data_IF_269277898108
#
_entry.id   IF_269277898108
#
_cell.length_a   1.000
_cell.length_b   1.000
_cell.length_c   1.000
_cell.angle_alpha   90.00
_cell.angle_beta   90.00
_cell.angle_gamma   90.00
#
_symmetry.space_group_name_H-M   'P 1'
#
loop_
_entity.id
_entity.type
_entity.pdbx_description
1 polymer ?
#
# COMPACT_ATOMS: atom_id res chain seq x y z
N UNK A 1 -37.43 -7.97 17.39
CA UNK A 1 -35.96 -6.81 17.80
C UNK A 1 -35.13 -7.23 16.41
N UNK A 2 -35.25 -5.81 15.35
CA UNK A 2 -34.67 -5.92 14.40
C UNK A 2 -32.76 -5.83 14.64
N UNK A 3 -32.09 -6.76 13.82
CA UNK A 3 -30.77 -7.01 14.05
C UNK A 3 -30.70 -5.56 12.93
N UNK A 4 -29.63 -4.59 13.99
CA UNK A 4 -29.38 -3.75 13.20
C UNK A 4 -28.27 -3.73 12.45
N UNK A 5 -28.32 -3.16 11.08
CA UNK A 5 -27.83 -3.05 9.71
C UNK A 5 -26.71 -2.28 9.12
N UNK A 6 -25.74 -2.96 10.58
CA UNK A 6 -24.47 -1.89 10.11
C UNK A 6 -23.83 -2.87 9.27
N UNK A 7 -24.15 -2.86 8.13
CA UNK A 7 -22.93 -2.93 6.57
C UNK A 7 -21.87 -1.98 5.91
N UNK A 8 -21.43 -1.39 7.52
CA UNK A 8 -20.24 -0.86 7.21
C UNK A 8 -19.24 -1.54 6.54
N UNK A 9 -18.47 -0.79 5.28
CA UNK A 9 -17.58 -1.99 4.46
C UNK A 9 -16.63 -1.51 4.67
N UNK A 10 -15.62 -2.48 4.39
CA UNK A 10 -13.97 -2.62 4.97
C UNK A 10 -13.06 -1.32 4.78
N UNK A 11 -13.86 -0.64 3.66
CA UNK A 11 -13.06 0.29 3.14
C UNK A 11 -13.00 1.50 4.58
N UNK A 12 -14.21 1.63 5.41
CA UNK A 12 -14.40 2.66 5.94
C UNK A 12 -13.83 2.52 7.56
N UNK A 13 -13.75 1.11 7.84
CA UNK A 13 -13.10 0.47 8.67
C UNK A 13 -11.44 0.82 8.77
N UNK A 14 -11.17 0.45 7.39
CA UNK A 14 -9.83 1.12 7.29
C UNK A 14 -9.02 2.15 7.07
N UNK A 15 -10.32 3.42 6.67
CA UNK A 15 -10.31 4.65 6.95
C UNK A 15 -10.07 4.97 8.54
N UNK A 16 -10.74 4.75 9.42
CA UNK A 16 -10.95 5.14 10.55
C UNK A 16 -9.88 4.57 11.35
N UNK A 17 -9.11 3.56 10.84
CA UNK A 17 -7.80 2.90 11.25
C UNK A 17 -6.35 3.92 10.83
N UNK A 18 -6.54 4.67 10.12
CA UNK A 18 -5.65 5.58 9.80
C UNK A 18 -6.20 6.80 9.99
N UNK A 19 -6.82 7.08 10.79
CA UNK A 19 -6.79 8.13 11.52
C UNK A 19 -6.47 8.31 13.14
N UNK A 20 -6.91 7.03 13.42
CA UNK A 20 -6.79 5.87 14.73
C UNK A 20 -5.51 5.72 14.95
N UNK A 21 -4.82 5.68 13.97
CA UNK A 21 -3.06 5.18 14.62
C UNK A 21 -2.38 5.48 13.60
N UNK A 22 -1.29 6.17 13.53
CA UNK A 22 -0.29 6.41 12.33
C UNK A 22 0.95 5.59 12.28
N UNK A 23 0.05 4.16 12.04
CA UNK A 23 0.54 2.89 11.62
C UNK A 23 0.84 2.37 10.44
N UNK A 24 -0.26 3.49 9.85
CA UNK A 24 -0.21 2.75 8.05
C UNK A 24 0.15 3.70 7.72
N UNK A 25 0.31 5.01 8.08
CA UNK A 25 0.33 6.77 7.48
C UNK A 25 1.99 6.60 7.54
N UNK A 26 2.75 5.78 8.74
CA UNK A 26 4.23 5.88 8.68
C UNK A 26 4.97 4.94 7.79
N UNK A 27 4.61 4.12 7.44
CA UNK A 27 5.01 3.12 6.21
C UNK A 27 4.95 3.97 4.71
N UNK A 28 3.36 4.61 4.85
CA UNK A 28 3.30 5.47 3.14
C UNK A 28 4.38 6.12 3.72
N UNK A 29 4.62 7.41 4.68
CA UNK A 29 5.76 8.83 4.28
C UNK A 29 6.93 8.35 4.15
N UNK A 30 7.07 7.18 4.99
CA UNK A 30 8.54 6.70 5.04
C UNK A 30 9.15 6.01 3.46
N UNK A 31 8.39 5.53 2.94
CA UNK A 31 8.49 4.96 1.61
C UNK A 31 8.35 6.26 0.30
N UNK A 32 7.63 7.39 0.98
CA UNK A 32 7.16 8.12 -0.34
C UNK A 32 8.45 9.05 -0.23
N UNK A 33 9.49 9.12 1.10
CA UNK A 33 10.68 10.12 1.38
C UNK A 33 11.58 9.46 0.56
N UNK A 34 11.36 8.25 0.89
CA UNK A 34 12.54 7.35 0.01
C UNK A 34 12.39 7.30 -1.26
N UNK A 35 11.20 7.52 -1.90
CA UNK A 35 11.04 7.59 -3.39
C UNK A 35 11.58 8.55 -3.70
N UNK A 36 10.79 10.23 -3.07
CA UNK A 36 11.46 11.25 -3.54
C UNK A 36 13.06 11.54 -3.68
N UNK A 37 13.87 11.08 -3.02
CA UNK A 37 14.85 11.14 -2.83
C UNK A 37 15.31 10.23 -3.97
N UNK A 38 15.08 8.99 -3.96
CA UNK A 38 15.55 7.94 -5.36
C UNK A 38 15.48 8.51 -6.96
N UNK A 39 14.18 9.47 -6.90
CA UNK A 39 13.78 10.28 -7.55
C UNK A 39 14.24 11.66 -8.56
N UNK A 40 14.71 12.24 -7.20
CA UNK A 40 15.13 13.69 -7.37
C UNK A 40 15.90 13.96 -9.04
N UNK A 41 15.45 14.43 -9.64
CA UNK A 41 15.89 15.21 -10.90
C UNK A 41 15.33 14.31 -11.87
N UNK A 42 15.07 13.46 -11.80
CA UNK A 42 14.34 13.01 -13.21
C UNK A 42 13.04 13.75 -13.57
N UNK A 43 12.39 13.35 -15.12
CA UNK A 43 11.38 13.97 -15.46
C UNK A 43 10.02 13.03 -15.82
N UNK A 44 10.35 11.96 -15.35
CA UNK A 44 9.34 10.93 -15.24
C UNK A 44 9.53 9.96 -14.83
N UNK A 45 8.58 9.59 -13.68
CA UNK A 45 8.91 8.35 -12.74
C UNK A 45 7.38 7.42 -12.84
N UNK A 46 7.79 6.39 -13.13
CA UNK A 46 6.87 5.28 -12.96
C UNK A 46 6.72 4.27 -11.98
N UNK A 47 5.59 4.06 -10.61
CA UNK A 47 5.46 3.68 -9.43
C UNK A 47 4.53 2.54 -10.38
N UNK A 48 5.66 1.21 -10.29
CA UNK A 48 4.61 -0.20 -10.30
C UNK A 48 3.93 -0.43 -8.17
N UNK A 49 3.05 -0.75 -8.28
CA UNK A 49 2.35 -0.78 -6.67
C UNK A 49 1.93 -2.32 -6.95
N UNK A 50 2.79 -2.92 -6.04
CA UNK A 50 1.99 -4.59 -5.92
C UNK A 50 0.56 -4.58 -5.34
N UNK A 51 0.34 -4.00 -4.66
CA UNK A 51 -0.94 -3.72 -3.81
C UNK A 51 -1.92 -2.25 -3.79
N UNK A 52 -2.64 -1.44 -4.96
CA UNK A 52 -2.46 0.09 -4.70
C UNK A 52 -3.50 0.05 -4.15
N UNK A 53 -4.86 -0.83 -3.50
CA UNK A 53 -5.54 -0.30 -2.64
C UNK A 53 -6.76 0.71 -2.81
N UNK A 54 -6.60 1.78 -2.35
CA UNK A 54 -7.77 2.83 -1.98
C UNK A 54 -6.69 4.23 -2.43
N UNK A 55 -5.53 4.04 -3.01
CA UNK A 55 -4.15 4.79 -3.36
C UNK A 55 -4.09 6.21 -2.70
N UNK A 56 -4.35 5.76 -1.16
CA UNK A 56 -3.91 7.35 -0.42
C UNK A 56 -2.46 7.45 -0.15
N UNK A 57 -1.30 6.32 -0.04
CA UNK A 57 -0.28 6.71 -0.35
C UNK A 57 0.09 7.87 -1.30
N UNK A 58 -0.25 7.49 -2.67
CA UNK A 58 -0.53 8.52 -3.80
C UNK A 58 -0.55 9.53 -3.80
N UNK A 59 -1.23 9.94 -3.31
CA UNK A 59 -1.76 11.28 -3.08
C UNK A 59 -1.11 12.07 -1.99
N UNK A 60 -0.80 11.50 -1.18
CA UNK A 60 0.30 12.41 -0.30
C UNK A 60 2.19 12.13 -1.38
N UNK A 61 2.12 11.03 -1.95
CA UNK A 61 3.67 11.71 -2.69
C UNK A 61 3.05 12.78 -3.42
N UNK A 62 1.95 12.53 -4.35
CA UNK A 62 1.72 14.20 -5.62
C UNK A 62 1.99 14.89 -5.03
N UNK A 63 1.12 15.48 -3.76
CA UNK A 63 1.34 16.57 -2.97
C UNK A 63 2.77 16.91 -2.89
N UNK A 64 3.83 16.01 -2.21
CA UNK A 64 4.99 16.17 -1.70
C UNK A 64 5.47 16.14 -2.95
N UNK A 65 5.70 16.10 -4.12
CA UNK A 65 6.60 16.03 -5.44
C UNK A 65 6.12 17.88 -6.00
N UNK A 66 4.77 18.27 -5.66
CA UNK A 66 4.48 19.80 -6.36
C UNK A 66 4.80 20.32 -5.57
N UNK A 67 4.86 20.53 -4.11
CA UNK A 67 5.39 21.30 -2.81
C UNK A 67 7.25 21.39 -2.98
N UNK A 68 7.77 19.92 -2.82
CA UNK A 68 9.35 20.13 -3.03
C UNK A 68 9.80 21.63 -4.58
N UNK A 69 8.47 21.26 -5.80
CA UNK A 69 9.05 21.98 -6.63
C UNK A 69 8.56 23.59 -7.12
N UNK A 70 7.65 24.10 -5.87
CA UNK A 70 6.98 25.15 -5.85
C UNK A 70 8.90 26.34 -5.41
N UNK A 71 9.75 25.54 -5.66
CA UNK A 71 10.92 26.12 -5.38
C UNK A 71 11.93 26.38 -6.79
N UNK A 72 11.24 25.67 -7.37
CA UNK A 72 12.30 24.85 -8.41
C UNK A 72 12.04 25.42 -10.25
N UNK A 73 12.85 25.85 -11.13
CA UNK A 73 12.65 26.39 -11.84
C UNK A 73 11.99 25.40 -13.01
N UNK A 74 11.81 24.08 -12.85
CA UNK A 74 11.55 22.93 -13.85
C UNK A 74 9.86 22.50 -13.50
N UNK A 75 9.28 22.59 -14.20
CA UNK A 75 8.14 21.50 -13.64
C UNK A 75 7.84 19.99 -13.12
N UNK A 76 7.31 19.88 -12.22
CA UNK A 76 7.14 18.58 -11.87
C UNK A 76 6.62 17.14 -12.95
N UNK A 77 7.47 16.40 -12.75
CA UNK A 77 8.26 15.03 -13.28
C UNK A 77 6.57 14.76 -13.59
N UNK A 78 6.42 14.13 -15.04
CA UNK A 78 5.16 12.97 -14.91
C UNK A 78 4.91 11.82 -14.35
N UNK A 79 4.12 11.57 -13.53
CA UNK A 79 4.01 10.81 -12.81
C UNK A 79 3.18 9.44 -13.43
N UNK A 80 3.81 8.39 -13.17
CA UNK A 80 2.90 7.13 -13.76
C UNK A 80 2.71 6.25 -12.62
N UNK A 81 1.59 5.74 -12.95
CA UNK A 81 1.12 4.57 -12.11
C UNK A 81 0.73 3.56 -12.51
N UNK A 82 1.35 2.01 -12.23
CA UNK A 82 0.55 1.02 -12.65
C UNK A 82 0.34 0.06 -11.59
N UNK A 83 -0.75 -0.12 -11.28
CA UNK A 83 -1.19 -1.14 -10.09
C UNK A 83 -1.01 -2.72 -10.67
N UNK A 84 -0.47 -3.44 -9.72
CA UNK A 84 -0.38 -4.82 -10.00
C UNK A 84 -1.97 -5.62 -9.57
N UNK A 85 -2.69 -6.57 -10.54
CA UNK A 85 -3.81 -7.03 -10.18
C UNK A 85 -3.75 -8.49 -10.61
N UNK A 86 -4.34 -9.25 -9.96
CA UNK A 86 -4.67 -10.41 -9.38
C UNK A 86 -5.41 -11.47 -10.58
N UNK A 87 -5.39 -12.13 -10.89
CA UNK A 87 -6.21 -13.16 -12.14
C UNK A 87 -7.35 -13.83 -11.76
N UNK A 88 -7.42 -13.87 -10.43
CA UNK A 88 -8.33 -14.46 -9.37
C UNK A 88 -9.28 -13.96 -8.60
N UNK A 89 -8.76 -12.37 -8.59
CA UNK A 89 -9.53 -11.51 -7.95
C UNK A 89 -11.33 -11.14 -8.03
N UNK A 90 -12.09 -11.31 -6.99
CA UNK A 90 -13.62 -10.79 -7.07
C UNK A 90 -13.66 -9.73 -8.30
N UNK A 91 -14.75 -9.89 -8.98
CA UNK A 91 -14.94 -8.78 -10.29
C UNK A 91 -14.96 -7.34 -9.27
N UNK A 92 -15.20 -7.24 -8.14
CA UNK A 92 -15.52 -6.05 -7.56
C UNK A 92 -14.05 -5.54 -7.45
N UNK A 93 -13.01 -6.27 -7.40
CA UNK A 93 -11.49 -5.80 -7.01
C UNK A 93 -11.01 -4.77 -8.20
N UNK A 94 -11.38 -5.47 -9.79
CA UNK A 94 -10.51 -4.77 -10.70
C UNK A 94 -11.74 -3.40 -10.84
N UNK A 95 -13.01 -3.58 -10.35
CA UNK A 95 -13.62 -2.00 -10.71
C UNK A 95 -13.06 -1.17 -9.51
N UNK A 96 -12.59 -1.60 -8.27
CA UNK A 96 -12.06 -0.70 -7.85
C UNK A 96 -10.72 -0.38 -7.81
N UNK A 97 -9.56 -0.85 -8.31
CA UNK A 97 -8.49 -0.56 -8.88
C UNK A 97 -8.79 0.26 -9.94
N UNK A 98 -10.00 0.72 -10.96
CA UNK A 98 -10.14 1.39 -11.82
C UNK A 98 -10.91 2.74 -11.89
N UNK A 99 -11.77 2.51 -10.22
CA UNK A 99 -11.94 3.70 -9.83
C UNK A 99 -10.79 4.52 -8.66
N UNK A 100 -9.88 3.61 -8.00
CA UNK A 100 -8.76 4.54 -8.04
C UNK A 100 -7.96 5.07 -8.43
N UNK A 101 -7.64 4.83 -9.36
CA UNK A 101 -6.94 5.46 -10.74
C UNK A 101 -7.48 6.42 -11.21
N UNK A 102 -9.00 6.73 -11.03
CA UNK A 102 -10.00 8.01 -11.93
C UNK A 102 -9.97 8.58 -10.42
N UNK A 103 -9.69 8.35 -9.51
CA UNK A 103 -9.46 9.50 -8.14
C UNK A 103 -8.32 9.84 -8.08
N UNK A 104 -6.93 9.37 -8.28
CA UNK A 104 -5.76 9.71 -8.32
C UNK A 104 -5.91 10.67 -9.92
N UNK A 105 -6.06 10.69 -10.79
CA UNK A 105 -6.20 11.00 -12.21
C UNK A 105 -7.00 12.47 -11.74
N UNK A 106 -8.04 12.28 -11.21
CA UNK A 106 -8.53 13.58 -10.24
C UNK A 106 -8.11 14.51 -9.92
N UNK A 107 -7.41 13.94 -8.90
CA UNK A 107 -6.28 14.44 -7.48
C UNK A 107 -5.47 15.13 -8.42
N UNK A 108 -4.37 14.49 -9.22
CA UNK A 108 -3.49 14.90 -9.81
C UNK A 108 -3.55 15.80 -10.71
N UNK A 109 -5.16 15.89 -11.78
CA UNK A 109 -4.98 17.38 -12.30
C UNK A 109 -5.97 18.54 -11.67
N UNK A 110 -5.83 17.98 -10.03
CA UNK A 110 -6.62 19.39 -9.31
C UNK A 110 -5.18 20.10 -8.56
N UNK A 111 -4.20 19.25 -8.23
CA UNK A 111 -2.89 20.19 -8.21
C UNK A 111 -1.86 20.09 -9.29
N UNK A 112 -2.36 20.34 -10.57
CA UNK A 112 -1.66 20.57 -11.80
C UNK A 112 -0.40 19.45 -11.82
N UNK A 113 -0.26 18.52 -11.77
CA UNK A 113 0.74 16.91 -11.58
C UNK A 113 -0.25 16.83 -12.93
N UNK A 114 0.97 15.94 -13.92
CA UNK A 114 1.08 15.16 -14.77
C UNK A 114 1.35 13.98 -14.88
N UNK A 115 -0.08 13.31 -14.65
CA UNK A 115 -0.25 12.01 -14.44
C UNK A 115 -0.87 11.29 -15.65
N UNK A 116 -0.65 9.83 -15.33
CA UNK A 116 -0.77 8.83 -15.99
C UNK A 116 -1.32 7.24 -14.98
N UNK A 117 -2.43 6.43 -15.19
CA UNK A 117 -2.75 5.50 -14.29
C UNK A 117 -2.69 4.26 -15.67
N UNK A 118 -2.22 2.96 -15.13
CA UNK A 118 -2.05 1.73 -15.55
C UNK A 118 -2.32 0.68 -14.47
N UNK A 119 -2.49 -0.24 -15.36
CA UNK A 119 -2.55 -1.52 -14.33
C UNK A 119 -2.21 -2.64 -15.32
N UNK A 120 -1.44 -3.46 -14.56
CA UNK A 120 -0.70 -4.84 -15.13
C UNK A 120 -1.30 -6.26 -14.17
N UNK A 121 -1.45 -7.55 -14.75
CA UNK A 121 -2.33 -8.56 -14.19
C UNK A 121 -0.99 -9.97 -14.13
N UNK A 122 -0.91 -10.21 -13.00
CA UNK A 122 -0.11 -11.07 -12.51
C UNK A 122 -0.72 -12.39 -13.46
N UNK A 123 0.14 -13.56 -13.52
CA UNK A 123 -0.45 -14.62 -14.34
C UNK A 123 -1.08 -15.63 -13.58
N UNK A 124 -1.08 -16.92 -14.48
CA UNK A 124 -1.87 -18.19 -13.53
C UNK A 124 -1.20 -18.55 -12.43
N UNK A 125 0.14 -18.09 -12.07
CA UNK A 125 0.73 -18.78 -11.60
C UNK A 125 0.73 -17.64 -10.08
N UNK A 126 0.58 -16.46 -10.07
CA UNK A 126 0.46 -15.26 -9.09
C UNK A 126 2.15 -14.24 -9.23
N UNK A 127 2.67 -15.12 -10.72
CA UNK A 127 3.82 -14.63 -10.70
C UNK A 127 3.96 -13.26 -11.51
N UNK A 128 4.85 -11.94 -11.22
CA UNK A 128 4.71 -10.82 -12.61
C UNK A 128 6.01 -11.04 -13.38
N UNK A 129 5.15 -10.99 -14.52
CA UNK A 129 5.96 -10.81 -15.69
C UNK A 129 6.44 -9.57 -16.41
N UNK A 130 8.04 -9.19 -15.92
CA UNK A 130 8.31 -8.01 -16.22
C UNK A 130 7.75 -6.99 -18.01
N UNK A 131 7.69 -7.76 -18.43
CA UNK A 131 7.17 -7.90 -19.95
C UNK A 131 5.77 -7.15 -19.47
N UNK A 132 5.09 -7.53 -18.72
CA UNK A 132 3.57 -7.09 -18.52
C UNK A 132 3.42 -5.34 -18.35
N UNK A 133 4.63 -4.89 -17.71
CA UNK A 133 4.94 -3.88 -17.34
C UNK A 133 5.33 -3.25 -18.18
N UNK A 134 4.60 -1.72 -19.00
CA UNK A 134 4.92 -1.12 -19.65
C UNK A 134 6.14 -0.03 -19.42
N UNK A 135 7.03 -0.63 -19.63
CA UNK A 135 8.05 0.64 -18.88
C UNK A 135 8.11 1.54 -20.35
N UNK A 136 8.53 2.77 -20.04
CA UNK A 136 9.09 3.83 -21.78
C UNK A 136 10.29 3.64 -21.31
N UNK A 137 11.31 4.67 -22.12
CA UNK A 137 12.94 4.70 -22.16
C UNK A 137 12.93 6.16 -21.48
N UNK A 138 13.50 6.29 -20.28
CA UNK A 138 13.68 7.15 -19.97
C UNK A 138 13.27 8.02 -18.88
N UNK A 139 11.87 6.54 -18.28
CA UNK A 139 11.50 7.00 -16.86
C UNK A 139 12.58 6.04 -15.94
N UNK A 140 12.14 6.68 -14.75
CA UNK A 140 12.98 6.35 -13.64
C UNK A 140 12.04 5.40 -12.67
N UNK A 141 11.84 4.02 -12.64
CA UNK A 141 11.65 2.79 -12.35
C UNK A 141 10.98 2.51 -11.10
N UNK A 142 10.19 2.51 -10.14
CA UNK A 142 10.20 2.50 -8.78
C UNK A 142 9.01 1.20 -8.38
N UNK A 143 9.60 0.23 -7.76
CA UNK A 143 8.54 -0.93 -6.82
C UNK A 143 8.10 -0.90 -5.83
N UNK A 144 6.93 -0.95 -5.33
CA UNK A 144 6.22 -0.04 -4.45
C UNK A 144 5.54 -1.48 -3.78
N UNK A 145 6.03 -2.35 -2.41
CA UNK A 145 5.12 -3.21 -1.94
C UNK A 145 4.57 -2.86 -0.39
N UNK A 146 3.62 -2.72 -0.54
CA UNK A 146 3.32 -2.10 1.04
C UNK A 146 2.26 -3.43 1.17
N UNK A 147 2.51 -4.02 2.74
CA UNK A 147 2.18 -5.34 2.72
C UNK A 147 1.03 -5.47 3.93
N UNK A 148 0.31 -3.81 4.30
CA UNK A 148 -0.59 -3.99 5.33
C UNK A 148 -1.23 -4.84 5.88
N UNK A 149 -2.12 -5.63 6.81
CA UNK A 149 -3.33 -5.73 7.41
C UNK A 149 -4.59 -4.82 6.51
N UNK A 150 -6.00 -5.42 6.09
CA UNK A 150 -6.50 -6.62 6.60
C UNK A 150 -6.15 -7.62 5.26
N UNK A 151 -5.48 -7.40 4.52
CA UNK A 151 -4.92 -7.78 3.02
C UNK A 151 -4.10 -9.60 3.10
N UNK A 152 -3.77 -9.77 3.87
CA UNK A 152 -2.85 -11.19 4.42
C UNK A 152 -4.14 -12.22 3.57
N UNK A 153 -4.95 -12.65 3.69
CA UNK A 153 -5.23 -13.92 2.99
C UNK A 153 -5.01 -13.98 1.35
N UNK A 154 -4.57 -12.64 0.19
CA UNK A 154 -4.50 -12.23 -0.96
C UNK A 154 -2.94 -12.83 -1.33
N UNK A 155 -1.88 -12.53 -0.72
CA UNK A 155 -0.61 -12.60 -0.97
C UNK A 155 0.12 -14.07 -0.71
N UNK A 156 0.47 -14.84 -1.70
CA UNK A 156 2.07 -15.47 -1.01
C UNK A 156 3.25 -15.54 -1.67
N UNK A 157 3.88 -15.78 -0.54
CA UNK A 157 5.30 -15.36 -0.54
C UNK A 157 5.77 -15.90 -1.95
N UNK A 158 5.61 -16.47 -2.96
CA UNK A 158 5.94 -16.76 -4.35
C UNK A 158 5.16 -15.39 -5.00
N UNK A 159 4.40 -15.04 -4.93
CA UNK A 159 4.01 -13.51 -5.29
C UNK A 159 4.74 -12.73 -5.14
N UNK A 160 4.51 -12.35 -3.90
CA UNK A 160 6.04 -11.03 -3.38
C UNK A 160 7.08 -10.96 -3.90
N UNK A 161 7.61 -12.67 -3.81
CA UNK A 161 9.23 -12.70 -4.01
C UNK A 161 9.22 -12.71 -5.71
N UNK A 162 8.24 -12.88 -6.60
CA UNK A 162 8.23 -12.88 -8.14
C UNK A 162 8.27 -11.07 -8.09
N UNK A 163 7.47 -10.27 -7.31
CA UNK A 163 7.61 -8.60 -7.36
C UNK A 163 8.44 -8.23 -7.29
N UNK A 164 9.50 -8.62 -6.30
CA UNK A 164 10.51 -8.27 -5.78
C UNK A 164 12.11 -8.79 -6.56
N UNK A 165 11.55 -10.13 -7.17
CA UNK A 165 12.92 -10.74 -8.31
C UNK A 165 12.86 -9.77 -9.07
N UNK A 166 11.55 -8.83 -9.42
CA UNK A 166 11.37 -8.49 -11.07
C UNK A 166 12.14 -7.01 -11.05
N UNK A 167 12.83 -6.69 -10.15
CA UNK A 167 12.94 -5.03 -9.74
C UNK A 167 14.40 -5.01 -11.14
N UNK A 168 15.17 -5.99 -11.05
CA UNK A 168 16.45 -5.76 -11.97
C UNK A 168 15.72 -5.77 -13.49
N UNK A 169 14.97 -6.71 -13.55
CA UNK A 169 14.84 -6.95 -14.93
C UNK A 169 14.32 -5.58 -15.14
N UNK A 170 13.14 -4.60 -14.44
CA UNK A 170 12.73 -3.16 -14.93
C UNK A 170 13.36 -2.64 -14.78
N UNK A 171 14.95 -2.66 -14.50
CA UNK A 171 15.89 -1.21 -13.87
C UNK A 171 15.42 -0.55 -12.81
N UNK A 172 14.48 -0.75 -12.18
CA UNK A 172 13.99 -0.36 -10.75
C UNK A 172 14.84 0.75 -9.98
N UNK A 173 14.79 1.63 -9.98
CA UNK A 173 16.12 2.45 -9.08
C UNK A 173 15.75 2.61 -7.71
N UNK A 174 14.47 2.21 -6.88
CA UNK A 174 14.39 1.89 -5.15
C UNK A 174 13.39 0.76 -5.76
N UNK A 175 12.90 -0.15 -4.70
CA UNK A 175 12.46 -0.82 -4.31
C UNK A 175 11.78 -0.61 -2.73
N UNK A 176 10.79 0.05 -2.68
CA UNK A 176 9.80 -0.11 -1.26
C UNK A 176 9.18 -1.01 -0.97
N UNK A 177 9.49 -1.89 1.27
CA UNK A 177 9.03 -2.56 1.19
C UNK A 177 8.87 -2.13 2.38
N UNK A 178 7.17 -2.28 3.02
CA UNK A 178 6.64 -1.57 4.65
C UNK A 178 5.75 -3.27 4.94
N UNK A 179 6.27 -3.76 5.62
CA UNK A 179 6.09 -5.09 6.01
C UNK A 179 5.66 -4.91 7.85
N UNK A 180 4.67 -5.42 8.25
CA UNK A 180 4.61 -5.92 9.84
C UNK A 180 5.47 -6.44 10.33
N UNK A 181 6.50 -5.80 11.39
CA UNK A 181 7.98 -6.60 11.73
C UNK A 181 7.00 -7.87 12.94
N UNK A 182 7.29 -9.06 12.33
CA UNK A 182 7.15 -10.43 13.05
C UNK A 182 8.01 -10.14 14.36
N UNK A 183 7.99 -10.62 15.45
CA UNK A 183 9.19 -10.55 16.20
C UNK A 183 9.76 -12.10 16.29
N UNK A 184 9.61 -13.05 14.83
CA UNK A 184 9.77 -14.17 15.11
C UNK A 184 10.99 -14.96 13.59
N UNK A 185 11.24 -13.80 13.08
CA UNK A 185 11.77 -14.31 12.00
C UNK A 185 13.67 -14.56 12.05
N UNK A 186 13.74 -15.06 12.96
CA UNK A 186 15.47 -15.71 13.35
C UNK A 186 14.91 -17.16 13.30
N UNK A 187 15.54 -17.91 12.28
CA UNK A 187 15.64 -19.19 11.76
C UNK A 187 15.28 -20.58 12.73
N UNK A 188 15.34 -20.32 13.42
CA UNK A 188 14.58 -21.13 14.21
C UNK A 188 13.29 -21.95 14.29
N UNK A 189 12.97 -22.60 13.09
CA UNK A 189 11.61 -22.75 12.87
C UNK A 189 10.96 -23.67 13.92
N UNK A 190 11.01 -23.94 15.66
CA UNK A 190 10.65 -24.25 16.72
C UNK A 190 9.80 -23.05 17.51
N UNK A 191 9.11 -22.59 17.48
CA UNK A 191 8.36 -22.41 18.25
C UNK A 191 7.26 -22.47 18.09
N UNK A 192 7.33 -23.52 19.26
CA UNK A 192 5.43 -24.33 18.91
C UNK A 192 4.54 -23.45 19.64
N UNK A 193 3.33 -23.48 19.52
CA UNK A 193 2.19 -23.07 19.62
C UNK A 193 1.85 -22.07 20.22
N UNK A 194 2.26 -22.01 21.66
CA UNK A 194 2.65 -21.52 22.79
C UNK A 194 3.49 -20.09 22.43
N UNK A 195 4.70 -20.50 21.90
CA UNK A 195 5.07 -19.36 21.48
C UNK A 195 5.41 -18.33 20.35
N UNK A 196 3.85 -18.58 19.54
CA UNK A 196 3.60 -17.81 18.26
C UNK A 196 2.35 -17.28 18.57
N UNK A 197 1.59 -18.11 19.85
CA UNK A 197 0.68 -17.36 20.65
C UNK A 197 1.09 -16.48 21.25
N UNK A 198 2.08 -16.10 22.21
CA UNK A 198 2.41 -15.56 22.99
C UNK A 198 3.05 -14.31 22.47
N UNK A 199 3.62 -14.19 20.98
CA UNK A 199 4.07 -13.34 20.26
C UNK A 199 2.87 -12.65 19.94
N UNK A 200 2.04 -13.00 19.29
CA UNK A 200 0.36 -12.76 18.61
C UNK A 200 0.26 -11.70 19.66
N UNK A 201 -0.25 -12.63 20.92
CA UNK A 201 -1.06 -11.66 21.76
C UNK A 201 -0.39 -10.38 22.43
N UNK A 202 1.51 -10.68 22.66
CA UNK A 202 2.20 -9.00 22.82
C UNK A 202 1.83 -7.75 21.22
N UNK A 203 1.70 -8.73 20.77
CA UNK A 203 1.56 -7.67 19.06
C UNK A 203 0.10 -7.09 19.12
N UNK A 204 -1.01 -7.93 19.35
CA UNK A 204 -2.25 -7.09 19.29
C UNK A 204 -2.19 -6.47 20.92
N UNK A 205 -1.79 -7.14 21.68
CA UNK A 205 -1.91 -5.94 22.94
C UNK A 205 -1.27 -4.50 22.76
N UNK A 206 -0.10 -4.78 21.74
CA UNK A 206 0.26 -3.26 21.43
C UNK A 206 -0.24 -2.48 20.56
N UNK A 207 -0.77 -3.06 19.87
CA UNK A 207 -1.75 -2.48 19.04
C UNK A 207 -2.82 -1.98 19.38
N UNK A 208 -3.87 -2.61 20.52
CA UNK A 208 -4.88 -2.11 21.06
C UNK A 208 -4.44 -0.87 22.04
N UNK A 209 -3.10 -1.30 22.85
CA UNK A 209 -2.97 -0.21 23.67
C UNK A 209 -2.43 1.43 22.86
N UNK A 210 -2.11 1.23 21.62
CA UNK A 210 -1.83 2.23 20.77
C UNK A 210 -3.30 2.98 20.46
N UNK A 211 -4.23 2.16 19.86
CA UNK A 211 -5.81 2.57 19.64
C UNK A 211 -6.16 3.27 21.04
N UNK A 212 -6.00 2.46 22.09
CA UNK A 212 -6.48 3.51 23.02
C UNK A 212 -6.03 4.76 23.24
N UNK A 213 -4.70 4.70 23.31
CA UNK A 213 -3.90 6.08 23.50
C UNK A 213 -4.79 7.11 22.52
N UNK A 214 -4.26 6.63 21.26
CA UNK A 214 -4.75 7.66 20.35
C UNK A 214 -6.20 8.09 20.20
N UNK A 215 -7.11 7.23 20.47
CA UNK A 215 -8.55 7.49 20.24
C UNK A 215 -9.39 7.68 21.39
N UNK A 216 -9.16 8.79 22.63
CA UNK A 216 -9.27 7.78 23.77
C UNK A 216 -11.37 7.59 23.51
N UNK A 217 -12.25 8.37 22.74
CA UNK A 217 -13.60 8.57 22.99
C UNK A 217 -14.57 8.41 21.74
N UNK A 218 -14.53 7.37 20.99
CA UNK A 218 -15.10 6.92 20.05
C UNK A 218 -15.44 5.28 19.89
N UNK A 219 -15.86 4.91 21.53
CA UNK A 219 -15.46 3.55 21.21
C UNK A 219 -16.60 2.70 20.60
N UNK A 220 -17.17 2.77 19.66
CA UNK A 220 -17.90 2.19 18.67
C UNK A 220 -16.96 2.44 17.16
N UNK A 221 -16.12 3.60 17.30
CA UNK A 221 -15.48 3.24 15.88
C UNK A 221 -14.47 2.37 16.31
N UNK A 222 -13.60 2.19 17.72
CA UNK A 222 -12.87 1.73 17.80
C UNK A 222 -12.89 0.25 17.72
N UNK A 223 -14.22 -0.48 18.82
CA UNK A 223 -14.83 -1.32 17.95
C UNK A 223 -15.04 -2.25 17.04
N UNK A 224 -15.21 -1.42 16.00
CA UNK A 224 -15.47 -2.06 14.43
C UNK A 224 -13.77 -2.41 13.52
N UNK A 225 -12.39 -1.50 14.16
CA UNK A 225 -11.66 -1.25 13.57
C UNK A 225 -11.01 -2.79 13.95
N UNK A 226 -10.89 -3.18 15.64
CA UNK A 226 -10.96 -4.18 16.30
C UNK A 226 -11.61 -5.20 15.24
N UNK A 227 -12.67 -5.47 14.89
CA UNK A 227 -13.44 -6.44 14.55
C UNK A 227 -13.08 -6.56 13.07
N UNK A 228 -13.09 -5.71 12.52
CA UNK A 228 -13.07 -6.08 10.79
C UNK A 228 -11.96 -6.23 10.23
N UNK A 229 -10.65 -5.20 10.78
CA UNK A 229 -9.03 -5.16 10.39
C UNK A 229 -8.26 -5.67 11.18
N UNK A 230 -8.55 -6.06 12.85
CA UNK A 230 -7.49 -6.43 13.59
C UNK A 230 -7.70 -7.88 13.96
N UNK A 231 -9.22 -7.94 14.14
CA UNK A 231 -9.72 -9.64 14.77
C UNK A 231 -9.58 -10.22 13.48
N UNK A 232 -9.42 -11.44 13.99
CA UNK A 232 -9.36 -13.07 13.81
C UNK A 232 -10.05 -13.61 12.77
#
# INVERSE_FOLDING_TARGET
PTRPSWKMAPVEAFQLLQDMSPYVKFGHFTANQAILEAVAGERRVHIVDYDIMEGVQWASLMQAMVSQQETSIAPPPHLRITAVTRSGGHRRSVTSVLDTGRRLAAFAASIGLSFSFGQCRLDSDDQLRPAAVKVVKGEAVVLNCALHPPHLPWRSAASVASFLGSASELGARVVTVVEEAVAGGDGDGNRGFVGSFMEEMKRYSAMWDSLEAGFPMQGKARGLVERLILGP
#
